data_IF_551357344489
#
_entry.id   IF_551357344489
#
_cell.length_a   1.000
_cell.length_b   1.000
_cell.length_c   1.000
_cell.angle_alpha   90.00
_cell.angle_beta   90.00
_cell.angle_gamma   90.00
#
_symmetry.space_group_name_H-M   'P 1'
#
loop_
_entity.id
_entity.type
_entity.pdbx_description
1 polymer ?
#
# COMPACT_ATOMS: atom_id res chain seq x y z
N UNK A 1 -2.34 10.63 17.25
CA UNK A 1 -2.09 11.81 16.06
C UNK A 1 -1.69 10.84 14.85
N UNK A 2 -1.15 9.68 14.88
CA UNK A 2 -0.57 8.72 13.81
C UNK A 2 -2.01 8.57 13.15
N UNK A 3 -3.30 8.56 13.52
CA UNK A 3 -4.31 7.88 12.99
C UNK A 3 -5.04 8.92 12.14
N UNK A 4 -4.60 9.92 12.36
CA UNK A 4 -4.89 10.92 11.53
C UNK A 4 -4.53 11.34 9.78
N UNK A 5 -3.13 10.45 10.01
CA UNK A 5 -2.56 9.94 8.76
C UNK A 5 -2.94 8.86 8.22
N UNK A 6 -2.64 7.78 8.88
CA UNK A 6 -2.64 6.49 8.93
C UNK A 6 -4.27 6.43 8.33
N UNK A 7 -5.18 6.46 8.50
CA UNK A 7 -6.39 6.39 7.82
C UNK A 7 -7.16 6.55 6.68
N UNK A 8 -6.53 8.20 6.58
CA UNK A 8 -6.75 8.52 5.01
C UNK A 8 -5.82 8.18 3.84
N UNK A 9 -4.53 7.52 4.76
CA UNK A 9 -3.59 6.91 3.80
C UNK A 9 -4.11 5.52 3.16
N UNK A 10 -4.80 4.55 4.35
CA UNK A 10 -5.07 3.25 4.07
C UNK A 10 -6.78 3.32 3.01
N UNK A 11 -7.79 4.70 3.30
CA UNK A 11 -8.97 5.09 2.25
C UNK A 11 -8.33 5.21 0.76
N UNK A 12 -7.09 6.31 0.48
CA UNK A 12 -5.94 6.18 -0.44
C UNK A 12 -5.52 5.35 -1.45
N UNK A 13 -4.76 4.20 -0.39
CA UNK A 13 -4.55 3.07 -1.04
C UNK A 13 -5.60 2.45 -1.80
N UNK A 14 -6.67 2.15 -0.94
CA UNK A 14 -8.03 1.30 -1.38
C UNK A 14 -8.36 1.97 -2.24
N UNK A 15 -8.56 3.44 -2.60
CA UNK A 15 -9.14 3.46 -4.22
C UNK A 15 -8.04 3.31 -5.00
N UNK A 16 -6.59 3.65 -4.92
CA UNK A 16 -5.48 3.40 -5.19
C UNK A 16 -5.28 1.93 -5.97
N UNK A 17 -5.22 1.10 -5.48
CA UNK A 17 -5.24 -0.48 -5.80
C UNK A 17 -6.33 -1.34 -6.53
N UNK A 18 -8.09 -0.40 -5.86
CA UNK A 18 -8.93 -0.25 -6.67
C UNK A 18 -8.84 -0.32 -8.08
N UNK A 19 -8.56 0.94 -8.47
CA UNK A 19 -8.35 1.70 -9.87
C UNK A 19 -6.93 0.86 -10.32
N UNK A 20 -5.76 0.36 -10.12
CA UNK A 20 -4.37 -0.09 -10.81
C UNK A 20 -5.10 -1.35 -10.94
N UNK A 21 -6.11 -2.27 -9.94
CA UNK A 21 -6.34 -3.51 -10.04
C UNK A 21 -6.82 -3.79 -11.47
N UNK A 22 -8.46 -2.86 -11.48
CA UNK A 22 -9.20 -2.66 -12.74
C UNK A 22 -8.41 -2.13 -13.57
N UNK A 23 -7.28 -1.80 -13.92
CA UNK A 23 -6.49 -1.08 -14.99
C UNK A 23 -5.74 -2.03 -15.71
N UNK A 24 -5.16 -3.34 -14.78
CA UNK A 24 -4.42 -4.56 -15.16
C UNK A 24 -5.24 -5.40 -15.65
N UNK A 25 -6.71 -5.63 -15.50
CA UNK A 25 -7.25 -6.44 -16.15
C UNK A 25 -7.51 -6.21 -17.62
N UNK A 26 -7.14 -4.81 -18.07
CA UNK A 26 -7.58 -4.34 -19.32
C UNK A 26 -6.02 -4.01 -20.16
N UNK A 27 -4.95 -4.20 -19.34
CA UNK A 27 -3.25 -3.85 -19.56
C UNK A 27 -2.42 -4.21 -19.12
N UNK A 28 -1.70 -4.08 -19.34
CA UNK A 28 -0.08 -5.07 -19.15
C UNK A 28 0.21 -4.25 -17.83
N UNK A 29 0.63 -5.17 -16.95
CA UNK A 29 0.55 -5.00 -15.29
C UNK A 29 1.96 -3.70 -15.65
N UNK A 30 3.10 -4.19 -16.14
CA UNK A 30 4.28 -3.19 -16.66
C UNK A 30 3.31 -1.93 -16.83
N UNK A 31 2.78 -1.99 -17.83
CA UNK A 31 2.56 -0.15 -17.96
C UNK A 31 1.64 -0.13 -17.52
N UNK A 32 0.65 -0.16 -16.90
CA UNK A 32 0.25 0.23 -15.68
C UNK A 32 0.59 0.50 -14.49
N UNK A 33 1.78 -0.24 -13.98
CA UNK A 33 2.76 0.41 -13.02
C UNK A 33 4.06 1.72 -13.05
N UNK A 34 4.05 1.48 -14.41
CA UNK A 34 4.79 2.31 -15.19
C UNK A 34 4.05 4.14 -15.21
N UNK A 35 3.05 3.81 -15.62
CA UNK A 35 2.34 4.84 -15.63
C UNK A 35 1.42 5.60 -14.71
N UNK A 36 1.47 4.84 -13.31
CA UNK A 36 0.70 5.13 -12.16
C UNK A 36 2.23 5.88 -11.63
N UNK A 37 3.22 4.82 -11.20
CA UNK A 37 4.70 5.38 -10.90
C UNK A 37 4.83 6.91 -11.03
N UNK A 38 4.90 7.17 -12.93
CA UNK A 38 4.74 8.32 -13.44
C UNK A 38 4.17 9.60 -12.79
N UNK A 39 2.67 9.13 -12.69
CA UNK A 39 1.89 10.03 -12.37
C UNK A 39 2.05 10.40 -11.32
N UNK A 40 2.64 9.55 -9.69
CA UNK A 40 3.09 9.91 -8.85
C UNK A 40 4.21 10.65 -8.60
N UNK A 41 4.80 10.19 -9.75
CA UNK A 41 6.44 11.55 -9.48
C UNK A 41 6.16 12.95 -10.08
N UNK A 42 5.31 12.92 -10.78
CA UNK A 42 4.58 14.35 -11.36
C UNK A 42 3.91 15.29 -10.31
N UNK A 43 3.36 14.10 -9.16
CA UNK A 43 2.66 14.85 -8.13
C UNK A 43 3.50 15.12 -7.23
N UNK A 44 4.57 14.11 -6.73
CA UNK A 44 5.43 14.73 -5.72
C UNK A 44 6.57 15.55 -6.23
N UNK A 45 6.73 16.18 -7.38
CA UNK A 45 8.25 16.87 -7.51
C UNK A 45 7.38 18.74 -7.47
N UNK A 46 6.62 18.86 -7.10
CA UNK A 46 5.95 19.62 -6.76
C UNK A 46 5.70 19.77 -5.06
N UNK A 47 5.20 18.60 -4.64
CA UNK A 47 5.27 18.71 -3.69
C UNK A 47 6.43 18.93 -2.63
N UNK A 48 7.68 18.01 -2.62
CA UNK A 48 8.77 18.36 -2.21
C UNK A 48 9.12 19.69 -2.05
N UNK A 49 8.97 20.52 -3.02
CA UNK A 49 9.74 21.73 -3.23
C UNK A 49 8.76 22.99 -2.61
N UNK A 50 7.49 22.68 -2.15
CA UNK A 50 6.47 23.00 -1.44
C UNK A 50 6.56 22.64 0.14
N UNK A 51 6.90 21.18 0.35
CA UNK A 51 6.76 21.36 1.93
C UNK A 51 8.74 20.77 2.51
N UNK A 52 8.25 21.60 3.46
CA UNK A 52 9.72 21.51 4.26
C UNK A 52 10.50 20.64 4.28
N UNK A 53 12.05 20.39 4.31
CA UNK A 53 12.69 18.71 4.48
C UNK A 53 13.94 19.08 3.70
N UNK A 54 14.77 18.78 4.31
CA UNK A 54 16.32 18.75 4.55
C UNK A 54 17.18 17.53 3.03
N UNK A 55 17.53 17.38 1.81
CA UNK A 55 17.97 16.99 1.11
C UNK A 55 19.29 16.30 2.01
N UNK A 56 19.55 14.67 1.96
CA UNK A 56 20.35 13.89 2.21
C UNK A 56 20.78 12.87 1.61
N UNK A 57 22.06 12.54 1.20
CA UNK A 57 22.21 11.57 0.21
C UNK A 57 21.68 10.33 0.86
N UNK A 58 21.90 10.64 1.97
CA UNK A 58 21.41 9.30 3.39
C UNK A 58 19.98 8.91 2.67
N UNK A 59 19.11 9.76 2.97
CA UNK A 59 17.68 10.01 2.84
C UNK A 59 17.23 9.15 1.39
N UNK A 60 17.67 9.74 0.39
CA UNK A 60 17.78 9.81 -1.44
C UNK A 60 17.96 8.11 -1.16
N UNK A 61 19.60 7.68 -0.84
CA UNK A 61 19.74 6.20 -1.06
C UNK A 61 19.09 5.22 -0.46
N UNK A 62 18.38 5.53 1.09
CA UNK A 62 17.55 4.82 1.85
C UNK A 62 15.98 4.81 0.79
N UNK A 63 15.69 5.77 0.17
CA UNK A 63 14.19 6.01 -0.15
C UNK A 63 14.73 5.49 -1.77
N UNK A 64 15.68 5.38 -2.28
CA UNK A 64 15.48 4.62 -3.92
C UNK A 64 16.07 3.01 -3.54
N UNK A 65 16.05 2.54 -2.40
CA UNK A 65 16.18 1.29 -1.60
C UNK A 65 14.59 0.50 -1.92
N UNK A 66 14.29 1.96 -0.94
CA UNK A 66 12.30 1.66 -0.87
C UNK A 66 11.71 1.65 -2.49
N UNK A 67 11.99 2.55 -2.83
CA UNK A 67 11.36 2.26 -4.33
C UNK A 67 11.40 1.36 -5.21
N UNK A 68 12.24 0.36 -4.91
CA UNK A 68 12.92 -0.89 -5.78
C UNK A 68 12.14 -1.94 -5.11
N UNK A 69 11.66 -2.04 -3.60
CA UNK A 69 10.78 -3.00 -2.92
C UNK A 69 9.42 -2.45 -3.12
N UNK A 70 9.27 -1.62 -3.29
CA UNK A 70 7.70 -0.58 -3.31
C UNK A 70 7.13 -1.19 -5.01
N UNK A 71 8.08 -0.96 -5.59
CA UNK A 71 7.55 -1.24 -7.31
C UNK A 71 7.77 -2.54 -7.67
N UNK A 72 8.47 -3.32 -6.84
CA UNK A 72 8.85 -4.37 -7.11
C UNK A 72 7.27 -5.33 -6.20
N UNK A 73 6.93 -5.09 -5.26
CA UNK A 73 5.61 -5.15 -4.41
C UNK A 73 4.59 -4.91 -5.37
N UNK A 74 4.58 -3.60 -5.84
CA UNK A 74 3.63 -3.13 -6.95
C UNK A 74 3.05 -4.23 -8.25
N UNK A 75 4.28 -4.67 -8.67
CA UNK A 75 4.10 -4.95 -9.51
C UNK A 75 3.80 -6.51 -10.03
N UNK A 76 4.57 -7.47 -8.53
CA UNK A 76 3.64 -8.84 -8.38
C UNK A 76 2.46 -8.72 -7.58
N UNK A 77 2.25 -7.41 -6.87
CA UNK A 77 0.64 -7.24 -6.44
C UNK A 77 -0.51 -7.18 -7.39
N UNK A 78 -0.06 -5.84 -8.57
CA UNK A 78 -0.98 -6.14 -9.48
C UNK A 78 -0.71 -7.53 -10.55
N UNK A 79 0.12 -8.14 -10.40
CA UNK A 79 0.33 -9.27 -11.34
C UNK A 79 -0.74 -10.17 -10.38
N UNK A 80 -0.26 -10.48 -9.14
CA UNK A 80 -1.49 -11.00 -8.36
C UNK A 80 -2.98 -10.67 -8.29
N UNK A 81 -3.57 -9.82 -8.27
CA UNK A 81 -4.81 -8.84 -8.73
C UNK A 81 -5.18 -9.69 -10.33
N UNK A 82 -4.46 -9.28 -10.98
CA UNK A 82 -4.78 -9.23 -12.59
C UNK A 82 -5.36 -11.23 -12.65
N UNK A 83 -4.45 -12.46 -12.08
CA UNK A 83 -4.23 -13.42 -12.34
C UNK A 83 -4.78 -14.37 -11.51
N UNK A 84 -5.16 -13.72 -10.34
CA UNK A 84 -5.95 -14.67 -9.21
C UNK A 84 -6.92 -13.28 -8.07
N UNK A 85 -7.93 -14.80 -7.18
CA UNK A 85 -8.93 -13.56 -6.66
C UNK A 85 -8.34 -12.25 -5.90
N UNK A 86 -9.04 -11.21 -6.38
CA UNK A 86 -8.66 -9.51 -5.31
C UNK A 86 -8.94 -10.27 -3.87
N UNK A 87 -10.16 -11.28 -3.76
CA UNK A 87 -10.01 -11.33 -2.16
C UNK A 87 -9.60 -12.26 -1.47
N UNK A 88 -8.26 -12.87 -2.32
CA UNK A 88 -7.52 -13.47 -1.43
C UNK A 88 -5.52 -12.81 -1.79
N UNK A 89 -5.58 -12.47 -2.88
CA UNK A 89 -4.18 -11.51 -3.35
C UNK A 89 -3.96 -10.35 -2.26
N UNK A 90 -5.23 -9.53 -2.13
CA UNK A 90 -4.91 -8.28 -1.40
C UNK A 90 -4.75 -8.30 -0.24
N UNK A 91 -5.56 -9.39 1.11
CA UNK A 91 -5.33 -10.14 1.85
C UNK A 91 -4.04 -9.92 2.54
N UNK A 92 -3.46 -11.09 1.55
CA UNK A 92 -2.05 -11.98 2.28
C UNK A 92 -1.35 -11.14 2.08
N UNK A 93 -1.53 -9.77 0.64
CA UNK A 93 -0.54 -8.85 1.08
C UNK A 93 -0.46 -7.56 1.98
N UNK A 94 -1.73 -7.22 2.61
CA UNK A 94 -1.75 -6.62 3.39
C UNK A 94 -1.52 -7.47 5.24
N UNK A 95 -1.86 -8.34 5.01
CA UNK A 95 -1.00 -9.12 6.67
C UNK A 95 0.56 -9.54 6.42
N UNK A 96 1.38 -9.85 5.34
CA UNK A 96 2.16 -9.75 5.53
C UNK A 96 2.92 -8.27 5.63
N UNK A 97 2.59 -6.94 4.77
CA UNK A 97 3.00 -6.04 4.66
C UNK A 97 2.74 -5.28 5.75
N UNK A 98 1.98 -5.88 6.74
CA UNK A 98 1.76 -4.79 7.88
C UNK A 98 2.56 -5.78 8.92
N UNK A 99 2.86 -7.23 9.09
CA UNK A 99 3.47 -8.01 10.13
C UNK A 99 4.82 -7.60 9.76
N UNK A 100 5.55 -7.60 8.54
CA UNK A 100 6.83 -7.31 8.76
C UNK A 100 7.58 -6.21 9.78
N UNK A 101 6.83 -4.84 9.43
CA UNK A 101 6.75 -3.87 10.16
C UNK A 101 6.67 -3.83 11.23
N UNK A 102 5.96 -3.96 11.89
CA UNK A 102 5.45 -4.95 13.22
C UNK A 102 6.36 -5.77 14.10
N UNK A 103 6.39 -6.68 13.40
CA UNK A 103 8.03 -7.45 13.84
C UNK A 103 9.14 -6.68 13.85
N UNK A 104 9.09 -5.83 13.18
CA UNK A 104 10.62 -5.20 13.27
C UNK A 104 10.26 -4.27 14.20
N UNK A 105 9.26 -3.53 14.59
CA UNK A 105 9.27 -2.65 15.39
C UNK A 105 9.21 -3.02 16.78
N UNK A 106 8.70 -4.10 17.23
CA UNK A 106 8.61 -5.22 18.13
C UNK A 106 10.25 -5.47 18.89
N UNK A 107 11.17 -5.70 18.19
CA UNK A 107 12.53 -5.90 17.85
C UNK A 107 13.21 -5.00 17.83
N UNK A 108 13.26 -3.86 17.63
CA UNK A 108 13.38 -3.04 17.75
C UNK A 108 12.98 -1.99 19.35
N UNK A 109 12.33 -2.54 19.88
CA UNK A 109 12.04 -2.14 21.23
C UNK A 109 11.21 -1.52 21.70
N UNK A 110 9.82 -1.65 20.15
CA UNK A 110 8.22 -0.94 20.54
C UNK A 110 7.71 -1.89 21.72
N UNK A 111 7.14 -1.36 22.37
CA UNK A 111 6.17 -2.07 23.45
C UNK A 111 4.42 -1.64 23.33
N UNK A 112 4.08 -2.13 22.47
CA UNK A 112 2.77 -1.65 22.11
C UNK A 112 1.98 -2.12 23.44
N UNK A 113 0.99 -1.63 24.39
CA UNK A 113 -0.11 -1.93 25.10
C UNK A 113 -0.66 -3.30 24.65
N UNK A 114 -1.38 -3.39 25.93
CA UNK A 114 -2.13 -4.90 25.62
C UNK A 114 -3.72 -4.53 24.68
N UNK A 115 -4.14 -3.16 25.03
CA UNK A 115 -5.05 -2.39 24.03
C UNK A 115 -4.56 -2.56 23.09
N UNK A 116 -3.39 -2.20 22.31
CA UNK A 116 -2.79 -1.45 20.91
C UNK A 116 -2.74 -3.43 20.58
N UNK A 117 -2.22 -4.41 21.06
CA UNK A 117 -1.76 -5.38 20.92
C UNK A 117 -3.16 -6.09 19.93
N UNK A 118 -4.19 -6.10 21.37
CA UNK A 118 -5.68 -6.45 20.66
C UNK A 118 -5.98 -5.88 19.94
N UNK A 119 -6.28 -4.58 19.17
CA UNK A 119 -6.25 -3.61 18.20
C UNK A 119 -5.74 -4.34 17.15
N UNK A 120 -4.80 -4.70 16.96
CA UNK A 120 -3.59 -4.71 15.81
C UNK A 120 -4.50 -6.50 15.63
N UNK A 121 -4.48 -7.41 16.34
CA UNK A 121 -5.23 -8.92 15.66
C UNK A 121 -6.88 -8.35 15.56
N UNK A 122 -6.80 -7.33 15.84
CA UNK A 122 -8.39 -7.43 15.54
C UNK A 122 -8.40 -6.80 14.27
N UNK A 123 -7.37 -5.53 13.66
CA UNK A 123 -7.08 -5.17 12.26
C UNK A 123 -6.74 -6.59 11.47
N UNK A 124 -5.84 -7.31 11.97
CA UNK A 124 -5.65 -8.77 11.35
C UNK A 124 -6.40 -9.54 11.12
N UNK A 125 -7.59 -9.63 11.58
CA UNK A 125 -8.69 -10.59 11.60
C UNK A 125 -9.37 -9.83 10.82
N UNK A 126 -10.22 -8.19 11.29
CA UNK A 126 -10.35 -7.98 9.95
C UNK A 126 -10.11 -8.03 8.15
N UNK A 127 -8.74 -8.20 8.38
CA UNK A 127 -7.95 -8.14 6.76
C UNK A 127 -8.29 -9.34 6.31
N UNK A 128 -8.35 -10.68 7.32
CA UNK A 128 -8.70 -11.83 6.72
C UNK A 128 -10.16 -12.16 6.50
N UNK A 129 -10.86 -11.52 7.26
CA UNK A 129 -12.61 -11.82 6.98
C UNK A 129 -13.24 -11.21 5.84
N UNK A 130 -12.38 -9.77 5.55
CA UNK A 130 -12.72 -8.78 4.42
C UNK A 130 -12.60 -9.69 3.06
N UNK A 131 -11.89 -10.95 3.36
CA UNK A 131 -12.04 -11.52 1.84
C UNK A 131 -12.27 -13.30 1.83
N UNK A 132 -12.51 -14.05 3.19
CA UNK A 132 -13.29 -15.50 3.45
C UNK A 132 -14.48 -15.11 3.30
N UNK A 133 -15.43 -13.88 2.23
CA UNK A 133 -16.45 -14.03 2.08
C UNK A 133 -16.53 -14.05 0.56
N UNK A 134 -15.64 -13.97 -0.21
CA UNK A 134 -15.42 -13.70 -1.46
C UNK A 134 -15.47 -15.80 -2.47
N UNK A 135 -16.87 -15.80 -2.22
CA UNK A 135 -17.27 -17.51 -2.87
C UNK A 135 -16.64 -17.23 -4.50
N UNK A 136 -15.19 -17.61 -4.98
CA UNK A 136 -15.20 -18.02 -5.84
C UNK A 136 -14.04 -18.91 -6.16
N UNK A 137 -13.14 -19.74 -6.53
CA UNK A 137 -12.52 -20.72 -7.22
C UNK A 137 -11.32 -20.68 -6.37
N UNK A 138 -10.90 -22.06 -5.78
CA UNK A 138 -9.37 -22.09 -4.93
C UNK A 138 -8.70 -20.78 -5.54
N UNK A 139 -8.14 -20.11 -5.11
CA UNK A 139 -7.01 -19.39 -5.12
C UNK A 139 -5.64 -20.49 -5.81
N UNK A 140 -5.59 -20.04 -7.35
CA UNK A 140 -4.38 -21.01 -7.53
C UNK A 140 -2.93 -20.03 -6.92
N UNK A 141 -1.80 -21.56 -6.27
CA UNK A 141 -0.81 -20.92 -5.98
C UNK A 141 0.24 -20.01 -6.25
N UNK A 142 -0.35 -19.78 -7.13
CA UNK A 142 0.59 -18.46 -8.05
C UNK A 142 -0.55 -17.27 -7.11
N UNK A 143 -1.32 -17.09 -6.72
CA UNK A 143 -2.00 -15.53 -6.27
C UNK A 143 -1.74 -15.68 -4.99
N UNK A 144 -1.24 -16.93 -4.29
CA UNK A 144 -1.25 -16.75 -3.00
C UNK A 144 0.77 -16.61 -2.61
N UNK A 145 1.29 -17.03 -3.40
CA UNK A 145 2.43 -16.57 -3.39
C UNK A 145 2.94 -15.14 -3.65
N UNK A 146 1.84 -13.84 -5.01
CA UNK A 146 2.30 -13.30 -5.35
C UNK A 146 1.73 -12.42 -4.07
N UNK A 147 0.39 -12.67 -3.81
CA UNK A 147 0.09 -11.45 -2.11
C UNK A 147 1.33 -12.04 -1.17
N UNK A 148 2.00 -12.98 -0.89
CA UNK A 148 3.10 -13.46 -0.32
C UNK A 148 4.10 -12.64 -0.43
N UNK A 149 4.82 -12.50 -1.64
CA UNK A 149 5.79 -11.82 -1.92
C UNK A 149 5.56 -10.23 -2.35
N UNK A 150 4.08 -9.82 -2.76
CA UNK A 150 4.14 -8.62 -2.62
C UNK A 150 4.43 -8.08 -0.90
N UNK A 151 3.24 -8.44 -0.51
CA UNK A 151 3.49 -7.57 0.91
C UNK A 151 4.82 -7.78 1.66
N UNK A 152 5.32 -8.95 1.88
CA UNK A 152 7.21 -8.66 1.64
C UNK A 152 7.88 -7.45 1.20
N UNK A 153 7.37 -7.00 -0.05
CA UNK A 153 7.97 -5.72 -1.03
C UNK A 153 7.51 -4.23 0.13
N UNK A 154 6.04 -4.55 -0.08
CA UNK A 154 5.76 -3.59 0.88
C UNK A 154 5.95 -3.55 2.56
N UNK A 155 5.76 -4.28 2.88
CA UNK A 155 6.94 -4.40 4.34
C UNK A 155 8.31 -3.78 4.20
N UNK A 156 8.88 -4.17 3.64
CA UNK A 156 10.38 -3.37 3.09
C UNK A 156 10.20 -2.10 2.84
N UNK A 157 9.33 -1.83 2.05
CA UNK A 157 9.35 -0.15 1.21
C UNK A 157 8.83 -0.28 2.49
N UNK A 158 7.63 -0.12 3.56
CA UNK A 158 7.21 0.83 4.99
C UNK A 158 8.51 0.72 5.79
N UNK A 159 9.17 -0.14 6.06
CA UNK A 159 10.59 -0.32 7.29
C UNK A 159 11.51 0.72 6.53
N UNK A 160 11.88 0.75 5.20
CA UNK A 160 12.74 1.66 4.88
C UNK A 160 12.71 2.69 4.87
N UNK A 161 11.35 3.42 4.25
CA UNK A 161 10.99 4.53 4.96
C UNK A 161 10.67 5.57 6.13
N UNK A 162 10.46 4.04 6.89
CA UNK A 162 10.58 4.55 8.51
C UNK A 162 11.97 4.95 8.97
N UNK A 163 13.17 4.19 8.24
CA UNK A 163 14.61 4.40 8.28
C UNK A 163 15.04 5.98 7.93
N UNK A 164 14.44 6.52 7.23
CA UNK A 164 15.20 7.46 6.70
C UNK A 164 15.09 8.72 7.93
N UNK A 165 16.06 9.91 7.90
CA UNK A 165 15.97 11.04 8.49
C UNK A 165 14.38 11.82 8.98
N UNK A 166 14.58 12.21 9.87
CA UNK A 166 13.19 12.55 10.30
C UNK A 166 12.95 14.08 9.77
N UNK A 167 13.89 14.95 9.19
CA UNK A 167 14.36 16.02 8.63
C UNK A 167 13.95 15.76 7.45
N UNK A 168 14.29 14.93 6.93
CA UNK A 168 13.95 14.52 5.24
C UNK A 168 12.98 14.77 4.41
N UNK A 169 12.04 15.13 5.05
CA UNK A 169 10.49 15.53 4.51
C UNK A 169 10.64 14.68 3.55
N UNK A 170 10.00 14.95 2.17
CA UNK A 170 9.82 14.04 1.09
C UNK A 170 10.48 13.50 0.22
N UNK A 171 11.77 13.86 0.52
CA UNK A 171 12.83 13.34 -0.33
C UNK A 171 13.30 12.10 -0.72
N UNK A 172 12.33 11.07 0.23
CA UNK A 172 12.87 9.81 0.47
C UNK A 172 11.90 8.79 -0.70
N UNK A 173 10.49 9.84 -0.74
CA UNK A 173 9.81 8.92 -1.62
C UNK A 173 10.01 9.52 -2.99
N UNK A 174 10.39 10.69 -2.90
CA UNK A 174 10.90 11.27 -4.59
C UNK A 174 11.99 10.60 -4.89
N UNK A 175 13.11 10.15 -4.49
CA UNK A 175 14.18 9.24 -4.78
C UNK A 175 13.63 8.17 -5.42
N UNK A 176 12.82 7.12 -4.40
CA UNK A 176 12.20 6.36 -4.25
C UNK A 176 11.30 6.07 -5.98
N UNK A 177 11.07 7.45 -6.15
CA UNK A 177 10.25 7.21 -6.96
C UNK A 177 10.62 7.65 -8.72
N UNK A 178 11.40 8.05 -8.44
CA UNK A 178 12.67 8.21 -9.01
C UNK A 178 13.50 6.91 -9.52
N UNK A 179 13.78 6.26 -8.67
CA UNK A 179 14.43 5.27 -9.09
C UNK A 179 13.40 3.88 -9.98
N UNK A 180 11.47 4.02 -9.38
CA UNK A 180 11.49 3.31 -9.73
C UNK A 180 10.77 3.45 -11.10
N UNK A 181 10.62 4.62 -11.56
CA UNK A 181 10.09 5.48 -12.56
C UNK A 181 11.42 5.21 -13.94
N UNK A 182 12.15 5.22 -13.68
CA UNK A 182 13.98 4.81 -14.08
C UNK A 182 13.81 3.55 -14.52
N UNK A 183 13.91 2.43 -13.67
CA UNK A 183 13.80 1.15 -13.69
C UNK A 183 12.74 0.80 -14.61
N UNK A 184 11.16 1.12 -14.48
CA UNK A 184 10.12 0.64 -15.41
C UNK A 184 10.23 1.37 -16.92
N UNK A 185 11.23 2.44 -17.13
CA UNK A 185 11.16 3.22 -18.33
C UNK A 185 12.05 3.00 -19.03
N UNK A 186 13.37 1.88 -18.25
CA UNK A 186 14.03 1.41 -18.69
C UNK A 186 13.46 -0.30 -19.59
N UNK A 187 12.49 -0.75 -18.77
CA UNK A 187 12.00 -1.98 -19.10
C UNK A 187 11.36 -2.04 -20.60
N UNK A 188 10.16 -0.73 -20.11
CA UNK A 188 9.44 -0.82 -20.97
C UNK A 188 10.03 -0.71 -22.66
N UNK A 189 11.29 0.49 -22.87
CA UNK A 189 11.44 0.57 -23.87
C UNK A 189 12.72 -0.23 -24.46
N UNK A 190 13.05 -1.49 -23.61
CA UNK A 190 13.68 -2.79 -24.05
C UNK A 190 12.59 -3.58 -24.49
N UNK A 191 11.53 -3.57 -23.63
CA UNK A 191 10.08 -4.56 -24.21
C UNK A 191 9.60 -4.00 -25.20
N UNK A 192 10.06 -2.83 -26.11
CA UNK A 192 8.96 -1.85 -26.74
C UNK A 192 7.90 -2.13 -26.66
N UNK A 193 7.16 -1.45 -25.39
CA UNK A 193 5.74 -1.73 -24.70
C UNK A 193 5.23 -0.27 -25.15
N UNK A 194 3.87 -0.58 -25.55
CA UNK A 194 3.25 0.88 -25.80
C UNK A 194 2.54 1.18 -25.01
N UNK A 195 1.98 2.60 -24.33
CA UNK A 195 1.27 2.92 -23.45
C UNK A 195 -0.07 2.71 -24.12
N UNK A 196 -1.46 2.68 -23.45
CA UNK A 196 -2.98 2.56 -23.78
C UNK A 196 -3.55 4.06 -24.24
N UNK A 197 -4.41 3.47 -24.86
CA UNK A 197 -4.81 5.71 -25.50
C UNK A 197 -5.98 6.27 -24.09
N UNK A 198 -5.99 5.37 -23.22
CA UNK A 198 -6.51 5.58 -22.33
C UNK A 198 -6.39 5.13 -20.25
N UNK A 199 -5.39 6.13 -20.08
CA UNK A 199 -4.59 5.64 -18.92
C UNK A 199 -4.95 5.84 -17.89
N UNK A 200 -6.20 6.83 -18.04
CA UNK A 200 -7.14 7.61 -16.95
C UNK A 200 -6.91 6.83 -15.53
N UNK A 201 -7.75 5.47 -15.47
CA UNK A 201 -7.43 4.65 -14.37
C UNK A 201 -6.18 4.31 -13.63
N UNK A 202 -4.90 4.04 -14.47
CA UNK A 202 -3.52 3.89 -14.19
C UNK A 202 -2.78 5.27 -13.34
N UNK A 203 -3.25 6.68 -13.83
CA UNK A 203 -3.18 7.91 -13.51
C UNK A 203 -3.73 7.94 -12.37
N UNK A 204 -5.21 7.99 -11.89
CA UNK A 204 -5.68 8.08 -10.54
C UNK A 204 -5.04 7.08 -9.74
N UNK A 205 -4.49 5.94 -10.18
CA UNK A 205 -3.77 4.93 -9.29
C UNK A 205 -2.72 5.15 -8.46
N UNK A 206 -2.03 5.84 -9.58
CA UNK A 206 -0.62 6.50 -8.84
C UNK A 206 -0.48 7.76 -8.30
N UNK A 207 -1.40 8.61 -8.57
CA UNK A 207 -1.85 10.10 -7.71
C UNK A 207 -2.12 9.71 -6.23
N UNK A 208 -3.35 8.75 -6.02
CA UNK A 208 -3.72 8.39 -4.85
C UNK A 208 -2.71 7.58 -4.25
N UNK A 209 -2.01 6.70 -4.73
CA UNK A 209 -1.05 5.48 -4.21
C UNK A 209 0.11 6.61 -3.57
N UNK A 210 0.37 7.86 -4.43
CA UNK A 210 1.45 8.59 -3.83
C UNK A 210 1.14 9.53 -2.40
N UNK A 211 -0.35 10.10 -2.58
CA UNK A 211 -0.76 10.87 -1.46
C UNK A 211 -1.28 9.88 -0.11
N UNK A 212 -1.58 8.25 -0.52
CA UNK A 212 -1.20 7.72 0.56
C UNK A 212 0.40 7.58 1.20
N UNK A 213 1.23 7.71 0.09
CA UNK A 213 2.72 6.88 0.64
C UNK A 213 3.09 8.46 1.54
N UNK A 214 2.42 9.70 1.11
CA UNK A 214 3.08 10.96 1.95
C UNK A 214 1.88 10.64 3.48
N UNK A 215 1.05 10.35 2.77
CA UNK A 215 0.34 10.34 4.44
C UNK A 215 0.59 9.32 5.15
N UNK A 216 0.99 8.43 4.64
CA UNK A 216 1.68 7.15 5.73
C UNK A 216 2.89 7.81 6.08
N UNK A 217 4.20 7.96 5.54
CA UNK A 217 5.61 9.21 6.12
C UNK A 217 4.99 9.76 7.35
N UNK A 218 3.85 10.73 6.78
CA UNK A 218 3.45 11.75 8.34
C UNK A 218 3.27 10.79 9.00
N UNK A 219 2.48 9.50 8.93
CA UNK A 219 2.23 8.89 10.41
C UNK A 219 3.22 8.36 10.94
N UNK A 220 4.27 7.88 10.49
CA UNK A 220 5.05 7.59 10.88
C UNK A 220 6.24 8.59 11.58
N UNK A 221 6.28 9.61 11.03
CA UNK A 221 7.01 10.98 11.63
C UNK A 221 6.52 11.36 13.15
N UNK A 222 4.93 10.84 13.12
CA UNK A 222 3.85 11.31 14.63
C UNK A 222 3.27 10.15 15.83
N UNK A 223 3.82 8.82 15.19
CA UNK A 223 3.65 7.75 15.92
C UNK A 223 4.33 6.84 15.35
N UNK A 224 4.25 5.40 16.41
CA UNK A 224 5.22 3.93 16.02
C UNK A 224 4.74 3.99 14.70
N UNK A 225 5.99 3.06 14.11
CA UNK A 225 6.04 2.43 12.60
C UNK A 225 4.81 1.11 12.17
N UNK A 226 4.98 0.27 13.40
CA UNK A 226 4.09 -0.99 13.60
C UNK A 226 2.71 -0.65 13.67
N UNK A 227 2.00 0.22 14.29
CA UNK A 227 0.87 0.57 14.52
C UNK A 227 0.30 0.96 13.02
N UNK A 228 1.12 2.28 12.49
CA UNK A 228 0.18 2.83 11.23
C UNK A 228 1.34 2.10 10.29
N UNK A 229 1.31 0.94 10.04
CA UNK A 229 1.50 0.03 9.50
C UNK A 229 0.43 -1.37 9.15
N UNK A 230 -0.05 -1.10 10.29
CA UNK A 230 -1.54 -2.22 10.60
C UNK A 230 -2.62 -1.07 10.29
N UNK A 231 -2.23 -0.18 10.67
CA UNK A 231 -3.97 0.92 10.38
C UNK A 231 -4.28 0.78 8.80
N UNK A 232 -2.87 1.12 8.27
CA UNK A 232 -2.32 1.39 6.75
C UNK A 232 -2.96 0.40 5.79
N UNK A 233 -2.67 -0.66 6.81
CA UNK A 233 -3.11 -2.41 6.06
C UNK A 233 -4.34 -2.47 6.09
N UNK A 234 -5.03 -1.80 6.69
CA UNK A 234 -6.69 -1.99 6.55
C UNK A 234 -7.50 -1.25 5.36
N UNK A 235 -6.60 -1.08 4.12
CA UNK A 235 -6.76 -0.46 2.78
C UNK A 235 -7.71 -1.78 1.71
N UNK A 236 -7.38 -3.13 1.93
CA UNK A 236 -8.78 -3.68 1.39
C UNK A 236 -10.21 -3.42 1.82
N UNK A 237 -10.11 -3.10 3.11
CA UNK A 237 -11.62 -2.93 3.59
C UNK A 237 -12.43 -1.70 2.66
N UNK A 238 -11.43 -1.17 2.20
CA UNK A 238 -11.96 0.36 0.94
C UNK A 238 -12.35 -0.26 -0.50
N UNK A 239 -10.91 -1.19 -0.52
CA UNK A 239 -11.04 -1.87 -2.10
C UNK A 239 -12.62 -2.93 -2.14
N UNK A 240 -13.14 -3.66 -0.91
CA UNK A 240 -14.04 -4.31 -0.93
C UNK A 240 -15.46 -3.42 -1.02
N UNK A 241 -15.36 -2.39 -0.06
CA UNK A 241 -16.21 -1.21 -0.42
C UNK A 241 -16.68 -0.50 -1.78
N UNK A 242 -15.71 -0.17 -2.44
CA UNK A 242 -15.03 -0.25 -3.81
C UNK A 242 -15.93 -1.10 -4.32
N UNK A 243 -15.39 -2.12 -4.61
CA UNK A 243 -16.14 -3.62 -5.28
C UNK A 243 -17.55 -3.37 -4.98
N UNK A 244 -18.40 -3.09 -4.14
CA UNK A 244 -19.75 -3.49 -3.66
C UNK A 244 -20.48 -1.68 -4.37
N UNK A 245 -19.65 -0.45 -4.26
CA UNK A 245 -20.39 0.43 -4.86
C UNK A 245 -20.29 0.53 -6.41
N UNK A 246 -19.03 0.20 -6.66
CA UNK A 246 -18.94 -0.13 -8.29
C UNK A 246 -19.42 -1.04 -8.91
N UNK A 247 -18.65 -2.02 -8.75
CA UNK A 247 -19.23 -3.42 -9.34
C UNK A 247 -20.69 -3.72 -8.79
N UNK A 248 -21.36 -3.12 -7.95
CA UNK A 248 -22.95 -3.40 -7.81
C UNK A 248 -22.38 -5.53 -7.07
N UNK A 249 -21.57 -4.95 -6.21
CA UNK A 249 -21.25 -6.85 -5.90
C UNK A 249 -21.81 -7.06 -4.75
N UNK A 250 -22.50 -7.81 -4.20
CA UNK A 250 -23.03 -8.47 -2.83
C UNK A 250 -22.36 -8.60 -1.77
N UNK A 251 -22.14 -7.93 -0.88
CA UNK A 251 -21.00 -8.21 0.60
C UNK A 251 -22.07 -8.99 1.13
N UNK A 252 -20.95 -9.90 1.61
CA UNK A 252 -21.66 -11.48 2.74
C UNK A 252 -21.60 -10.82 3.86
N UNK A 253 -22.66 -11.65 4.78
CA UNK A 253 -22.66 -11.29 6.17
C UNK A 253 -21.01 -11.13 6.97
N UNK A 254 -19.70 -11.86 6.07
CA UNK A 254 -18.60 -11.86 6.71
C UNK A 254 -17.87 -10.89 6.08
N UNK A 255 -18.47 -10.06 5.24
CA UNK A 255 -17.42 -9.02 4.52
C UNK A 255 -17.84 -7.59 5.17
N UNK A 256 -19.19 -7.92 5.87
CA UNK A 256 -19.96 -7.15 6.50
C UNK A 256 -19.37 -6.79 7.95
N UNK A 257 -19.06 -8.05 8.70
CA UNK A 257 -18.38 -8.12 10.02
C UNK A 257 -16.62 -7.67 9.91
N UNK A 258 -16.51 -7.92 8.70
CA UNK A 258 -15.14 -7.25 8.43
C UNK A 258 -14.56 -5.62 8.38
N UNK A 259 -15.62 -5.20 7.99
CA UNK A 259 -15.83 -3.74 8.14
C UNK A 259 -16.36 -3.36 9.17
N UNK A 260 -17.02 -3.66 10.29
CA UNK A 260 -17.45 -3.36 11.64
C UNK A 260 -15.92 -3.19 12.32
N UNK A 261 -15.20 -4.54 12.31
CA UNK A 261 -14.13 -4.93 13.47
C UNK A 261 -13.02 -4.32 12.28
N UNK A 262 -12.51 -3.69 11.38
CA UNK A 262 -11.62 -3.20 10.85
C UNK A 262 -11.90 -1.04 11.20
N UNK A 263 -12.94 -0.95 11.11
CA UNK A 263 -13.35 0.29 11.73
C UNK A 263 -13.46 0.59 13.11
N UNK A 264 -13.55 -0.66 14.09
CA UNK A 264 -13.08 -0.56 15.70
C UNK A 264 -12.00 -0.85 15.90
N UNK A 265 -11.28 -1.69 15.01
CA UNK A 265 -9.78 -1.56 15.67
C UNK A 265 -8.98 -0.38 15.55
N UNK A 266 -9.32 0.34 14.11
CA UNK A 266 -9.11 1.49 13.76
C UNK A 266 -9.45 2.89 15.08
N UNK A 267 -10.41 2.61 15.42
CA UNK A 267 -10.86 3.27 16.75
C UNK A 267 -9.96 3.27 18.20
N UNK A 268 -9.41 2.08 18.09
CA UNK A 268 -9.10 1.74 19.44
C UNK A 268 -7.14 1.97 18.85
N UNK A 269 -6.80 1.73 17.44
CA UNK A 269 -5.79 2.12 17.84
C UNK A 269 -5.40 3.50 17.44
N UNK A 270 -6.42 4.32 17.30
CA UNK A 270 -6.34 5.82 17.39
C UNK A 270 -6.62 6.45 18.78
N UNK A 271 -6.92 5.70 19.69
CA UNK A 271 -7.29 5.97 20.73
C UNK A 271 -6.29 5.52 22.03
N UNK A 272 -5.61 4.57 21.64
CA UNK A 272 -4.68 3.38 22.69
C UNK A 272 -3.21 3.49 22.10
N UNK A 273 -2.71 4.70 21.42
CA UNK A 273 -1.28 5.06 21.19
C UNK A 273 -1.01 6.09 21.78
#
# INVERSE_FOLDING_TARGET
>A
MSAGFAVPSAVAYGFADFAGGLASRRAPVLVVTAVAQLAGLILLVPAVLLLPGVFSWSAAGIGALAGLAGVGGLLLYFRGLAVGPMGTVAPLSAVVGAGLPLLIGIVAGERPGAVTIGAMVLALVAIVLATAGSRREPAALSGILLGIASGAGFGLFFIALDLTPEDSGLWPLLAGRATSVTLLAIVLVVRRAGVPAKPGLMVVSGLLDTAANVLFLLATRVGSLGVTAVIVSLYPVAVVLLARAVLRERLTGVQLTSVALALGASVLLATGG
#
